data_IF_247242595408
#
_entry.id   IF_247242595408
#
_cell.length_a   1.000
_cell.length_b   1.000
_cell.length_c   1.000
_cell.angle_alpha   90.00
_cell.angle_beta   90.00
_cell.angle_gamma   90.00
#
_symmetry.space_group_name_H-M   'P 1'
#
loop_
_entity.id
_entity.type
_entity.pdbx_description
1 polymer ?
#
# COMPACT_ATOMS: atom_id res chain seq x y z
N UNK A 1 -20.45 -41.16 18.25
CA UNK A 1 -22.34 -41.41 17.96
C UNK A 1 -22.53 -39.88 17.55
N UNK A 2 -22.46 -39.94 16.34
CA UNK A 2 -22.15 -38.55 15.48
C UNK A 2 -24.02 -38.37 15.20
N UNK A 3 -24.56 -36.97 15.82
CA UNK A 3 -25.95 -36.94 15.10
C UNK A 3 -25.74 -35.69 13.84
N UNK A 4 -25.97 -35.90 12.55
CA UNK A 4 -26.39 -34.69 11.60
C UNK A 4 -27.56 -34.30 11.16
N UNK A 5 -28.03 -32.90 11.98
CA UNK A 5 -29.09 -32.03 11.75
C UNK A 5 -29.43 -31.70 10.44
N UNK A 6 -29.36 -32.19 9.52
CA UNK A 6 -29.64 -31.38 8.32
C UNK A 6 -30.79 -30.55 8.10
N UNK A 7 -31.18 -29.32 7.78
CA UNK A 7 -32.33 -28.49 7.55
C UNK A 7 -32.02 -27.84 6.45
N UNK A 8 -32.93 -28.68 5.03
CA UNK A 8 -33.11 -27.68 4.28
C UNK A 8 -33.93 -26.30 4.14
N UNK A 9 -33.70 -25.63 3.84
CA UNK A 9 -34.60 -24.33 3.42
C UNK A 9 -34.23 -23.89 1.54
N UNK A 10 -35.60 -23.71 0.91
CA UNK A 10 -35.56 -22.98 -0.42
C UNK A 10 -35.91 -21.50 -0.47
N UNK A 11 -35.13 -21.35 -1.55
CA UNK A 11 -35.42 -20.19 -2.28
C UNK A 11 -36.22 -19.16 -2.01
N UNK A 12 -35.88 -17.61 -3.14
CA UNK A 12 -36.30 -17.01 -3.48
C UNK A 12 -35.48 -15.77 -2.95
N UNK A 13 -35.19 -15.04 -4.47
CA UNK A 13 -35.55 -14.42 -5.38
C UNK A 13 -35.13 -13.62 -6.45
N UNK A 14 -34.81 -13.54 -7.76
CA UNK A 14 -34.74 -12.34 -8.52
C UNK A 14 -34.99 -10.99 -8.49
N UNK A 15 -34.16 -10.39 -8.79
CA UNK A 15 -34.39 -9.00 -8.64
C UNK A 15 -33.57 -8.05 -9.68
N UNK A 16 -33.70 -8.22 -10.86
CA UNK A 16 -32.43 -7.57 -11.68
C UNK A 16 -32.98 -6.05 -11.29
N UNK A 17 -32.44 -5.11 -11.34
CA UNK A 17 -32.33 -3.43 -11.67
C UNK A 17 -31.97 -3.23 -12.48
N UNK A 18 -32.84 -2.73 -13.46
CA UNK A 18 -32.53 -1.97 -15.21
C UNK A 18 -32.42 -0.73 -14.85
N UNK A 19 -31.36 0.01 -15.17
CA UNK A 19 -31.79 1.84 -15.25
C UNK A 19 -31.43 1.97 -16.57
N UNK A 20 -32.42 2.68 -17.44
CA UNK A 20 -32.47 2.87 -18.72
C UNK A 20 -32.35 4.79 -18.46
N UNK A 21 -31.14 5.39 -19.39
CA UNK A 21 -31.12 6.54 -19.96
C UNK A 21 -31.82 7.15 -19.93
N UNK A 22 -31.85 8.41 -19.45
CA UNK A 22 -32.70 9.82 -20.78
C UNK A 22 -31.82 11.01 -21.30
N UNK A 23 -31.73 10.97 -22.40
CA UNK A 23 -31.10 11.94 -23.11
C UNK A 23 -32.00 13.07 -23.31
N UNK A 24 -31.79 14.22 -23.12
CA UNK A 24 -32.18 15.66 -24.37
C UNK A 24 -31.04 16.15 -23.83
N UNK A 25 -30.35 16.58 -24.83
CA UNK A 25 -31.01 17.37 -26.19
C UNK A 25 -30.82 18.74 -26.09
N UNK A 26 -30.37 19.52 -26.96
CA UNK A 26 -30.69 20.86 -27.31
C UNK A 26 -29.14 21.71 -28.00
N UNK A 27 -29.10 21.46 -29.37
CA UNK A 27 -27.95 22.44 -30.25
C UNK A 27 -28.28 24.58 -30.10
N UNK A 28 -27.19 24.08 -30.61
CA UNK A 28 -27.12 25.57 -31.26
C UNK A 28 -27.79 27.39 -31.45
N UNK A 29 -26.71 28.21 -31.25
CA UNK A 29 -26.83 29.13 -31.87
C UNK A 29 -26.13 30.22 -32.12
N UNK A 30 -25.05 30.12 -33.01
CA UNK A 30 -24.38 31.49 -32.41
C UNK A 30 -24.67 32.90 -32.97
N UNK A 31 -24.46 33.78 -32.60
CA UNK A 31 -24.55 35.35 -32.84
C UNK A 31 -23.64 36.14 -32.24
N UNK A 32 -22.25 36.86 -33.32
CA UNK A 32 -21.02 37.35 -32.74
C UNK A 32 -22.46 38.74 -33.56
N UNK A 33 -22.71 39.93 -32.63
CA UNK A 33 -21.09 41.03 -33.29
C UNK A 33 -20.97 42.30 -31.97
N UNK A 34 -19.86 43.05 -33.06
CA UNK A 34 -19.88 44.34 -32.09
C UNK A 34 -17.96 44.76 -31.44
N UNK A 35 -17.06 44.80 -31.77
CA UNK A 35 -16.40 45.79 -31.57
C UNK A 35 -16.32 46.54 -30.06
N UNK A 36 -16.48 47.39 -29.39
CA UNK A 36 -16.33 48.43 -28.54
C UNK A 36 -14.73 48.86 -27.77
N UNK A 37 -14.28 49.80 -27.69
CA UNK A 37 -12.72 50.53 -28.02
C UNK A 37 -12.01 49.74 -26.85
N UNK A 38 -10.82 49.91 -27.08
CA UNK A 38 -9.31 49.09 -26.55
C UNK A 38 -8.91 50.39 -25.55
N UNK A 39 -9.81 49.78 -24.42
CA UNK A 39 -9.03 50.77 -23.35
C UNK A 39 -8.11 49.58 -22.78
N UNK A 40 -6.88 49.86 -22.89
CA UNK A 40 -5.86 49.05 -22.25
C UNK A 40 -5.42 48.87 -21.00
N UNK A 41 -5.59 47.93 -20.11
CA UNK A 41 -5.58 47.61 -18.46
C UNK A 41 -3.89 47.50 -18.39
N UNK A 42 -3.95 48.07 -16.95
CA UNK A 42 -1.96 48.13 -17.07
C UNK A 42 -2.05 46.72 -17.26
N UNK A 43 -0.80 45.66 -17.94
CA UNK A 43 -0.46 44.66 -18.35
C UNK A 43 0.05 43.92 -17.02
N UNK A 44 -1.07 43.47 -16.11
CA UNK A 44 -0.91 42.66 -14.97
C UNK A 44 -0.06 41.76 -15.32
N UNK A 45 1.46 41.90 -14.37
CA UNK A 45 2.44 40.63 -14.07
C UNK A 45 1.13 39.45 -14.09
N UNK A 46 1.96 38.70 -14.93
CA UNK A 46 1.54 36.94 -15.04
C UNK A 46 1.51 36.75 -13.48
N UNK A 47 0.87 35.97 -12.74
CA UNK A 47 0.92 35.09 -11.58
C UNK A 47 2.27 34.49 -11.48
N UNK A 48 3.57 35.04 -11.64
CA UNK A 48 4.74 33.84 -10.70
C UNK A 48 4.17 32.77 -10.62
N UNK A 49 4.02 31.80 -11.60
CA UNK A 49 3.06 30.43 -11.39
C UNK A 49 4.47 30.06 -10.40
N UNK A 50 3.38 29.94 -9.65
CA UNK A 50 3.72 29.20 -7.83
C UNK A 50 4.50 28.26 -8.39
N UNK A 51 5.83 27.59 -8.34
CA UNK A 51 6.76 26.31 -8.89
C UNK A 51 5.81 25.30 -8.00
N UNK A 52 5.72 24.32 -8.48
CA UNK A 52 4.50 23.17 -8.58
C UNK A 52 4.56 23.20 -6.87
N UNK A 53 3.90 22.97 -5.87
CA UNK A 53 4.05 22.86 -4.86
C UNK A 53 4.56 21.81 -4.70
N UNK A 54 5.57 21.46 -3.44
CA UNK A 54 6.39 20.56 -3.65
C UNK A 54 5.45 19.40 -3.19
N UNK A 55 5.11 18.33 -3.80
CA UNK A 55 4.34 17.92 -3.23
C UNK A 55 4.58 17.43 -1.63
N UNK A 56 3.66 17.43 -1.49
CA UNK A 56 3.47 17.57 0.33
C UNK A 56 4.50 16.46 0.76
N UNK A 57 4.73 16.76 2.35
CA UNK A 57 5.56 15.59 2.89
C UNK A 57 4.93 13.73 2.54
N UNK A 58 4.39 13.80 2.01
CA UNK A 58 3.93 12.21 1.60
C UNK A 58 3.42 12.21 0.48
N UNK A 59 3.66 13.19 -0.78
CA UNK A 59 3.28 13.32 -1.98
C UNK A 59 4.06 12.24 -2.59
N UNK A 60 5.31 12.44 -2.55
CA UNK A 60 6.55 11.37 -2.87
C UNK A 60 5.77 9.76 -2.77
N UNK A 61 5.16 9.50 -1.91
CA UNK A 61 4.49 8.07 -1.20
C UNK A 61 2.98 7.80 -1.69
N UNK A 62 2.52 9.22 -2.09
CA UNK A 62 1.27 8.77 -2.96
C UNK A 62 1.59 8.47 -4.33
N UNK A 63 2.36 9.52 -4.72
CA UNK A 63 3.02 9.18 -6.44
C UNK A 63 3.16 7.58 -7.15
N UNK A 64 3.04 6.92 -5.63
CA UNK A 64 3.17 5.43 -6.21
C UNK A 64 2.34 4.47 -6.06
N UNK A 65 1.25 5.00 -5.63
CA UNK A 65 0.02 4.65 -5.52
C UNK A 65 -0.72 5.00 -6.90
N UNK A 66 -1.67 4.35 -7.37
CA UNK A 66 -2.39 4.76 -8.67
C UNK A 66 -3.55 5.40 -8.08
N UNK A 67 -4.00 6.79 -8.55
CA UNK A 67 -5.53 7.50 -8.20
C UNK A 67 -6.02 6.92 -8.65
N UNK A 68 -7.43 6.58 -8.05
CA UNK A 68 -8.73 5.86 -8.67
C UNK A 68 -9.53 6.40 -7.41
N UNK A 69 -10.92 6.11 -7.83
CA UNK A 69 -12.00 5.89 -6.77
C UNK A 69 -11.70 4.68 -5.81
N UNK A 70 -11.16 3.43 -6.56
CA UNK A 70 -11.14 2.44 -5.32
C UNK A 70 -10.05 2.79 -4.23
N UNK A 71 -8.75 3.38 -4.86
CA UNK A 71 -8.00 3.58 -4.07
C UNK A 71 -8.21 4.69 -3.46
N UNK A 72 -8.81 5.36 -2.96
CA UNK A 72 -9.07 6.79 -2.78
C UNK A 72 -9.83 6.29 -1.36
N UNK A 73 -10.82 5.10 -1.15
CA UNK A 73 -11.34 4.60 -0.46
C UNK A 73 -11.01 4.57 1.02
N UNK A 74 -9.64 4.38 0.88
CA UNK A 74 -8.94 4.20 2.77
C UNK A 74 -8.02 4.63 2.26
N UNK A 75 -7.18 4.87 2.86
CA UNK A 75 -5.21 5.20 2.84
C UNK A 75 -4.88 5.34 4.04
N UNK A 76 -3.63 4.58 4.42
CA UNK A 76 -3.42 4.60 5.28
C UNK A 76 -1.48 4.93 4.70
N UNK A 77 -1.30 6.15 6.00
CA UNK A 77 0.58 6.54 5.49
C UNK A 77 1.00 6.04 6.93
N UNK A 78 2.10 5.33 7.11
CA UNK A 78 2.71 5.81 8.09
C UNK A 78 4.32 6.39 8.43
N UNK A 79 5.41 7.49 8.89
CA UNK A 79 6.24 7.68 8.77
C UNK A 79 7.20 7.25 10.16
N UNK A 80 7.46 6.04 10.05
CA UNK A 80 8.61 5.62 10.72
C UNK A 80 10.13 6.27 10.95
N UNK A 81 10.85 7.36 10.08
CA UNK A 81 12.07 7.79 10.46
C UNK A 81 11.21 9.59 11.24
N UNK A 82 10.55 9.77 11.22
CA UNK A 82 9.68 10.89 11.93
C UNK A 82 9.88 10.82 13.18
N UNK A 83 8.96 9.38 13.61
CA UNK A 83 8.79 8.22 14.35
C UNK A 83 10.05 7.73 15.20
N UNK A 84 10.73 7.50 14.55
CA UNK A 84 12.42 7.27 14.72
C UNK A 84 13.20 8.58 15.26
N UNK A 85 12.71 9.91 14.71
CA UNK A 85 13.43 11.12 14.69
C UNK A 85 12.84 11.81 16.30
N UNK A 86 11.41 11.79 16.36
CA UNK A 86 10.46 12.68 17.50
C UNK A 86 11.46 11.24 18.78
N UNK A 87 11.69 10.12 18.55
CA UNK A 87 12.31 9.63 20.02
C UNK A 87 13.49 9.54 20.02
N UNK A 88 14.50 10.00 19.12
CA UNK A 88 15.73 10.51 19.48
C UNK A 88 16.48 8.32 19.18
N UNK A 89 15.81 8.05 18.41
CA UNK A 89 16.21 6.52 18.16
C UNK A 89 16.97 6.76 16.46
N UNK A 90 18.21 5.90 16.56
CA UNK A 90 19.41 5.73 15.33
C UNK A 90 18.25 4.78 14.52
N UNK A 91 18.31 4.62 13.28
CA UNK A 91 17.60 4.21 11.99
C UNK A 91 18.59 2.75 12.98
N UNK A 92 17.99 1.52 12.73
CA UNK A 92 18.87 0.42 13.14
C UNK A 92 19.94 0.11 11.88
N UNK A 93 20.62 -0.75 11.81
CA UNK A 93 21.49 -0.91 11.00
C UNK A 93 20.66 -2.45 10.49
N UNK A 94 21.12 -3.01 9.36
CA UNK A 94 20.67 -4.02 8.61
C UNK A 94 21.10 -5.25 9.23
N UNK A 95 21.70 -5.15 10.12
CA UNK A 95 22.34 -6.47 11.28
C UNK A 95 21.93 -6.43 12.82
N UNK A 96 21.37 -5.36 12.96
CA UNK A 96 21.60 -5.03 14.59
C UNK A 96 19.72 -6.16 14.40
N UNK A 97 19.82 -5.95 16.14
CA UNK A 97 18.31 -6.63 17.04
C UNK A 97 17.02 -6.05 16.49
N UNK A 98 16.08 -6.53 15.91
CA UNK A 98 14.98 -6.06 15.55
C UNK A 98 13.79 -5.37 17.08
N UNK A 99 14.33 -5.95 18.44
CA UNK A 99 13.44 -6.13 19.68
C UNK A 99 12.74 -4.42 19.47
N UNK A 100 13.75 -3.47 19.42
CA UNK A 100 13.25 -1.86 20.20
C UNK A 100 12.53 -1.49 18.66
N UNK A 101 12.71 -2.04 17.39
CA UNK A 101 11.36 -1.25 16.72
C UNK A 101 10.05 -2.17 17.29
N UNK A 102 10.31 -3.43 17.14
CA UNK A 102 9.11 -3.91 17.57
C UNK A 102 8.48 -3.85 19.02
N UNK A 103 9.86 -3.30 19.88
CA UNK A 103 8.96 -2.91 21.23
C UNK A 103 8.10 -1.34 20.95
N UNK A 104 8.62 -0.46 20.00
CA UNK A 104 8.14 0.33 20.03
C UNK A 104 6.53 0.47 18.99
N UNK A 105 6.37 -0.37 17.99
CA UNK A 105 5.36 -0.74 17.39
C UNK A 105 4.24 -1.33 18.40
N UNK A 106 4.72 -2.06 19.40
CA UNK A 106 3.84 -2.63 20.41
C UNK A 106 3.75 -1.51 21.22
N UNK A 107 4.19 -0.53 21.73
CA UNK A 107 3.67 0.64 22.39
C UNK A 107 3.05 1.52 21.59
N UNK A 108 2.88 1.13 20.23
CA UNK A 108 2.05 2.30 19.47
C UNK A 108 0.68 1.60 19.34
N UNK A 109 0.29 0.50 19.80
CA UNK A 109 -0.46 -0.20 19.46
C UNK A 109 -1.51 -0.94 21.24
N UNK A 110 -0.72 -0.62 22.25
CA UNK A 110 -0.79 -1.07 23.30
C UNK A 110 -0.76 0.31 24.49
N UNK A 111 -1.87 0.29 24.98
CA UNK A 111 -2.89 0.42 25.32
C UNK A 111 -4.27 1.56 25.70
N UNK A 112 -5.37 1.08 24.96
CA UNK A 112 -6.61 1.69 25.83
C UNK A 112 -6.96 1.05 27.22
N UNK A 113 -6.68 2.39 28.42
CA UNK A 113 -6.66 1.66 29.54
C UNK A 113 -5.67 1.31 30.55
N UNK A 114 -4.79 1.51 30.41
CA UNK A 114 -3.13 2.48 31.34
C UNK A 114 -3.29 3.78 31.51
N UNK A 115 -3.30 4.51 32.51
CA UNK A 115 -3.44 5.73 32.59
C UNK A 115 -1.87 6.43 31.39
N UNK A 116 -2.01 7.79 31.00
CA UNK A 116 -0.90 7.79 30.57
C UNK A 116 0.35 8.24 31.12
N UNK A 117 1.41 7.97 31.25
CA UNK A 117 2.87 8.41 31.98
C UNK A 117 2.59 9.48 31.13
N UNK A 118 2.59 10.37 31.54
CA UNK A 118 2.85 12.39 31.34
C UNK A 118 4.53 12.62 30.86
N UNK A 119 5.36 11.63 31.31
CA UNK A 119 6.41 11.14 30.52
C UNK A 119 7.17 10.78 29.29
N UNK A 120 6.23 9.66 28.83
CA UNK A 120 6.42 9.55 28.02
C UNK A 120 5.35 9.88 26.19
N UNK A 121 6.49 10.13 25.58
CA UNK A 121 5.45 10.59 24.47
C UNK A 121 4.63 9.74 24.12
N UNK A 122 3.68 9.91 23.64
CA UNK A 122 2.27 8.41 22.67
C UNK A 122 2.66 9.44 21.30
N UNK A 123 3.15 8.22 20.76
CA UNK A 123 3.18 8.39 19.22
C UNK A 123 1.95 7.18 18.84
N UNK A 124 1.12 7.86 17.44
CA UNK A 124 0.16 7.18 16.88
C UNK A 124 0.94 6.91 15.60
N UNK A 125 0.72 5.34 15.17
CA UNK A 125 0.74 4.92 13.85
C UNK A 125 -0.36 4.22 13.51
N UNK A 126 -0.73 4.33 12.38
CA UNK A 126 -1.64 3.75 11.49
C UNK A 126 -1.35 2.12 11.48
N UNK A 127 -2.08 1.19 11.14
CA UNK A 127 -1.66 -0.32 11.36
C UNK A 127 -0.56 -0.52 10.06
N UNK A 128 0.07 -1.40 10.34
CA UNK A 128 1.32 -1.00 9.31
C UNK A 128 0.95 -2.25 8.25
N UNK A 129 1.52 -1.25 6.64
CA UNK A 129 1.16 -2.71 5.94
C UNK A 129 1.95 -4.06 6.13
N UNK A 130 1.18 -4.52 5.40
CA UNK A 130 2.05 -6.35 6.17
C UNK A 130 3.55 -6.07 5.10
N UNK A 131 3.10 -5.56 4.16
CA UNK A 131 5.16 -5.67 3.32
C UNK A 131 5.81 -4.79 4.29
N UNK A 132 5.86 -4.04 5.48
CA UNK A 132 6.79 -3.74 6.04
C UNK A 132 7.29 -4.46 7.16
N UNK A 133 6.70 -5.68 7.49
CA UNK A 133 7.32 -6.13 8.42
C UNK A 133 7.18 -5.83 10.11
N UNK A 134 6.13 -4.66 9.86
CA UNK A 134 5.53 -4.49 11.20
C UNK A 134 4.09 -4.43 11.44
N UNK A 135 3.38 -5.00 10.42
CA UNK A 135 2.08 -5.25 10.74
C UNK A 135 1.81 -6.75 11.50
N UNK A 136 0.81 -6.86 12.54
CA UNK A 136 0.64 -7.47 13.55
C UNK A 136 0.42 -9.19 13.19
N UNK A 137 0.43 -9.33 11.76
CA UNK A 137 0.41 -10.64 11.51
C UNK A 137 1.74 -11.14 11.57
N UNK A 138 2.75 -10.08 11.03
CA UNK A 138 3.76 -10.46 10.98
C UNK A 138 4.72 -10.63 11.80
N UNK A 139 4.73 -10.25 13.28
CA UNK A 139 5.52 -10.47 14.50
C UNK A 139 6.17 -11.63 14.58
N UNK A 140 4.85 -12.90 14.62
CA UNK A 140 5.39 -14.03 15.41
C UNK A 140 5.82 -14.93 13.91
N UNK A 141 5.77 -13.79 12.59
CA UNK A 141 7.08 -14.66 11.77
C UNK A 141 7.59 -13.69 10.66
N UNK A 142 8.69 -13.45 11.11
CA UNK A 142 9.62 -12.61 10.79
C UNK A 142 10.19 -12.85 9.47
N UNK A 143 10.06 -11.84 8.13
CA UNK A 143 10.43 -11.95 6.58
C UNK A 143 11.42 -12.11 6.25
N UNK A 144 12.16 -11.01 6.55
CA UNK A 144 13.89 -10.77 6.88
C UNK A 144 14.24 -11.55 6.36
N UNK A 145 14.09 -13.02 6.81
CA UNK A 145 14.78 -13.67 6.56
C UNK A 145 14.74 -14.33 4.85
N UNK A 146 13.41 -14.47 4.11
CA UNK A 146 13.47 -14.63 3.03
C UNK A 146 13.05 -13.53 1.78
N UNK A 147 13.45 -12.29 2.56
CA UNK A 147 13.02 -11.07 1.59
C UNK A 147 14.34 -10.25 1.95
N UNK A 148 15.63 -10.41 2.63
CA UNK A 148 16.29 -9.71 3.26
C UNK A 148 15.67 -8.08 3.60
N UNK A 149 14.67 -7.61 4.08
CA UNK A 149 14.21 -6.33 4.10
C UNK A 149 13.19 -6.85 5.39
N UNK A 150 12.90 -5.82 6.48
CA UNK A 150 11.73 -5.72 7.30
C UNK A 150 11.35 -3.89 7.71
N UNK A 151 11.07 -4.24 9.01
CA UNK A 151 10.85 -2.42 9.69
C UNK A 151 12.21 -1.68 9.50
N UNK A 152 13.31 -2.26 9.90
CA UNK A 152 14.83 -1.65 9.82
C UNK A 152 14.94 -1.06 8.48
N UNK A 153 14.27 -1.37 7.50
CA UNK A 153 14.95 -0.86 6.42
C UNK A 153 13.98 0.10 5.11
N UNK A 154 12.63 -0.04 6.17
CA UNK A 154 10.97 0.91 5.79
C UNK A 154 11.52 2.46 7.11
N UNK A 155 11.25 3.83 6.16
CA UNK A 155 11.07 4.53 6.26
C UNK A 155 9.75 5.28 6.29
N UNK A 156 9.33 5.08 5.78
CA UNK A 156 7.62 5.37 5.28
C UNK A 156 6.65 3.97 5.17
N UNK A 157 5.41 4.12 5.00
CA UNK A 157 4.53 3.23 4.05
C UNK A 157 3.18 3.58 3.59
N UNK A 158 2.49 3.11 2.45
CA UNK A 158 1.38 3.86 2.24
C UNK A 158 0.45 2.43 1.96
N UNK A 159 -0.70 1.99 2.63
CA UNK A 159 -1.81 1.44 2.13
C UNK A 159 -2.50 1.84 1.59
N UNK A 160 -3.21 1.39 0.37
CA UNK A 160 -4.55 2.36 -0.08
C UNK A 160 -5.21 1.00 -0.75
N UNK A 161 -6.73 1.78 -1.06
CA UNK A 161 -7.70 0.70 -1.27
C UNK A 161 -8.71 -0.27 -0.14
N UNK A 162 -9.49 -0.99 -0.90
CA UNK A 162 -10.56 -2.24 0.31
C UNK A 162 -10.03 -3.49 -0.07
N UNK A 163 -10.09 -3.94 1.07
CA UNK A 163 -9.73 -5.59 1.04
C UNK A 163 -10.88 -6.28 -0.45
N UNK A 164 -10.79 -6.89 -1.50
CA UNK A 164 -8.94 -7.47 -1.01
C UNK A 164 -8.10 -7.06 -2.18
N UNK A 165 -8.20 -5.93 -2.67
CA UNK A 165 -7.27 -5.43 -3.57
C UNK A 165 -6.61 -4.28 -2.54
N UNK A 166 -5.84 -4.47 -2.01
CA UNK A 166 -4.97 -3.76 -1.22
C UNK A 166 -3.64 -3.39 -1.58
N UNK A 167 -3.52 -2.09 -1.89
CA UNK A 167 -2.05 -1.66 -2.56
C UNK A 167 -0.56 -1.28 -1.88
N UNK A 168 0.04 -1.66 -1.53
CA UNK A 168 0.79 -1.54 -0.68
C UNK A 168 2.07 -1.28 -1.14
N UNK A 169 2.68 0.28 -0.40
CA UNK A 169 3.96 0.70 -1.09
C UNK A 169 4.95 1.28 0.23
N UNK A 170 6.20 0.39 0.47
CA UNK A 170 7.07 0.82 1.29
C UNK A 170 8.39 1.86 0.41
N UNK A 171 8.77 2.48 1.70
CA UNK A 171 9.64 3.72 0.79
C UNK A 171 10.82 3.37 1.82
N UNK A 172 11.98 3.29 1.37
CA UNK A 172 13.14 3.38 2.73
C UNK A 172 14.73 2.95 1.35
N UNK A 173 15.33 2.35 2.14
CA UNK A 173 16.62 1.21 1.83
C UNK A 173 16.78 -0.27 2.20
N UNK A 174 16.62 -0.40 0.04
CA UNK A 174 16.42 -2.13 0.45
C UNK A 174 17.43 -2.03 -0.72
N UNK A 175 17.69 -3.41 -0.75
CA UNK A 175 18.71 -4.37 -1.93
C UNK A 175 17.72 -5.57 -2.25
N UNK A 176 17.91 -5.26 -3.61
CA UNK A 176 16.79 -6.46 -4.75
C UNK A 176 17.97 -7.43 -4.74
N UNK A 177 19.19 -7.41 -4.73
CA UNK A 177 20.02 -8.39 -5.30
C UNK A 177 19.97 -9.27 -3.54
N UNK A 178 19.93 -8.85 -2.48
CA UNK A 178 19.97 -9.56 -1.20
C UNK A 178 18.53 -10.25 -1.12
N UNK A 179 17.33 -9.29 -1.79
CA UNK A 179 16.17 -10.34 -1.67
C UNK A 179 15.58 -11.47 -2.90
N UNK A 180 16.57 -11.00 -4.01
CA UNK A 180 16.74 -12.44 -4.76
C UNK A 180 17.80 -13.55 -4.00
N UNK A 181 18.74 -13.61 -3.74
CA UNK A 181 19.45 -13.77 -3.09
C UNK A 181 19.05 -15.02 -1.57
N UNK A 182 17.86 -13.80 -0.75
CA UNK A 182 17.53 -14.50 -0.05
C UNK A 182 16.34 -15.68 -0.25
N UNK A 183 15.65 -15.48 -1.43
CA UNK A 183 14.30 -15.99 -1.83
C UNK A 183 15.30 -16.97 -2.54
N UNK A 184 16.37 -17.63 -3.64
CA UNK A 184 16.95 -18.79 -3.78
C UNK A 184 17.73 -19.30 -3.14
N UNK A 185 17.95 -18.88 -1.59
CA UNK A 185 18.27 -19.84 -0.76
C UNK A 185 17.34 -20.46 0.06
N UNK A 186 15.84 -19.94 -0.12
CA UNK A 186 15.14 -20.47 0.58
C UNK A 186 14.25 -21.69 0.36
N UNK A 187 14.66 -22.66 1.16
CA UNK A 187 14.59 -24.21 0.57
C UNK A 187 13.03 -24.44 1.35
N UNK A 188 11.90 -23.67 2.11
CA UNK A 188 10.25 -23.61 2.04
C UNK A 188 9.47 -23.10 1.36
N UNK A 189 10.46 -22.03 0.76
CA UNK A 189 9.73 -21.16 -0.41
C UNK A 189 9.12 -21.86 -1.40
N UNK A 190 8.18 -21.77 -1.74
CA UNK A 190 7.50 -22.08 -3.35
C UNK A 190 8.43 -21.23 -4.05
N UNK A 191 8.44 -21.74 -5.44
CA UNK A 191 9.19 -21.08 -6.22
C UNK A 191 8.14 -19.86 -6.79
N UNK A 192 8.57 -18.75 -7.02
CA UNK A 192 8.03 -17.53 -7.35
C UNK A 192 8.06 -17.63 -8.92
N UNK A 193 7.06 -17.27 -9.51
CA UNK A 193 6.98 -17.42 -11.12
C UNK A 193 7.17 -15.38 -11.04
N UNK A 194 8.04 -15.39 -12.15
CA UNK A 194 9.05 -13.86 -12.02
C UNK A 194 8.32 -13.12 -13.58
N UNK A 195 7.80 -11.81 -13.00
CA UNK A 195 6.48 -11.56 -14.20
C UNK A 195 7.53 -10.07 -14.12
N UNK A 196 7.51 -9.62 -15.60
CA UNK A 196 8.04 -8.34 -15.83
C UNK A 196 7.24 -7.28 -16.67
N UNK A 197 6.59 -6.44 -16.01
CA UNK A 197 6.25 -5.41 -16.82
C UNK A 197 6.84 -3.97 -16.50
N UNK A 198 6.72 -2.88 -17.85
CA UNK A 198 7.99 -2.27 -17.93
C UNK A 198 9.13 -1.73 -17.18
N UNK A 199 9.43 -2.98 -17.80
CA UNK A 199 10.99 -3.19 -17.09
C UNK A 199 11.22 -3.44 -15.55
N UNK A 200 10.11 -3.46 -15.03
CA UNK A 200 10.19 -3.73 -13.80
C UNK A 200 9.58 -5.37 -13.55
N UNK A 201 10.92 -5.83 -12.82
CA UNK A 201 10.21 -7.04 -12.61
C UNK A 201 9.82 -7.76 -11.21
N UNK A 202 8.58 -8.28 -10.93
CA UNK A 202 8.18 -8.57 -9.64
C UNK A 202 8.55 -10.39 -9.54
N UNK A 203 8.40 -10.57 -8.30
CA UNK A 203 7.83 -11.81 -7.86
C UNK A 203 6.26 -12.53 -7.68
N UNK A 204 5.65 -13.60 -8.00
CA UNK A 204 4.51 -13.83 -7.77
C UNK A 204 4.09 -15.08 -7.37
N UNK A 205 3.58 -15.10 -6.32
CA UNK A 205 3.11 -16.37 -6.04
C UNK A 205 1.38 -16.62 -5.94
N UNK A 206 1.35 -17.91 -6.93
CA UNK A 206 0.20 -18.50 -6.85
C UNK A 206 -1.02 -17.18 -7.70
N UNK A 207 -2.15 -17.68 -8.32
CA UNK A 207 -3.52 -16.66 -8.92
C UNK A 207 -3.94 -15.39 -7.56
N UNK A 208 -4.24 -14.59 -8.21
CA UNK A 208 -4.96 -13.30 -7.98
C UNK A 208 -6.00 -13.61 -6.78
N UNK A 209 -5.90 -13.48 -5.21
CA UNK A 209 -6.74 -13.51 -4.91
C UNK A 209 -7.07 -15.08 -4.20
N UNK A 210 -6.27 -16.07 -4.31
CA UNK A 210 -6.35 -17.08 -4.66
C UNK A 210 -5.88 -17.41 -2.97
N UNK A 211 -6.24 -18.04 -2.02
CA UNK A 211 -6.20 -18.18 -0.46
C UNK A 211 -6.47 -19.77 -0.56
N UNK A 212 -4.81 -20.32 0.17
CA UNK A 212 -4.82 -21.73 0.98
C UNK A 212 -4.33 -21.45 2.30
N UNK A 213 -5.41 -21.93 2.94
CA UNK A 213 -5.63 -21.81 4.65
C UNK A 213 -4.60 -22.66 5.28
N UNK A 214 -3.46 -23.57 4.40
CA UNK A 214 -2.91 -23.89 4.92
C UNK A 214 -1.59 -23.79 4.96
N UNK A 215 -1.12 -22.80 4.24
CA UNK A 215 -0.21 -22.00 3.47
C UNK A 215 -0.34 -20.64 4.37
N UNK A 216 -1.41 -20.06 5.33
CA UNK A 216 -1.71 -18.70 6.12
C UNK A 216 -0.12 -18.45 6.34
N UNK A 217 -0.02 -16.90 6.45
CA UNK A 217 1.42 -16.58 6.89
C UNK A 217 2.76 -17.30 6.50
N UNK A 218 2.74 -18.33 5.39
CA UNK A 218 3.63 -18.75 4.86
C UNK A 218 4.83 -18.17 4.17
N UNK A 219 6.16 -18.56 4.26
CA UNK A 219 6.93 -18.13 3.70
C UNK A 219 6.88 -18.06 1.87
N UNK A 220 7.16 -16.95 1.38
CA UNK A 220 7.95 -15.71 1.76
C UNK A 220 6.91 -14.34 2.35
N UNK A 221 6.10 -14.94 1.14
CA UNK A 221 5.03 -13.64 1.32
C UNK A 221 3.53 -14.04 1.50
N UNK A 222 3.20 -15.15 2.57
CA UNK A 222 1.20 -15.10 1.94
C UNK A 222 1.09 -14.75 3.35
N UNK A 223 -0.25 -14.32 3.19
CA UNK A 223 -0.70 -13.68 4.56
C UNK A 223 -1.70 -13.84 5.13
N UNK A 224 -2.47 -14.01 5.85
CA UNK A 224 -3.61 -14.50 7.05
C UNK A 224 -4.38 -15.23 6.39
N UNK A 225 -4.97 -14.88 5.06
CA UNK A 225 -5.67 -16.07 4.46
C UNK A 225 -5.14 -16.93 3.24
N UNK A 226 -3.59 -17.03 3.26
CA UNK A 226 -2.94 -17.59 2.45
C UNK A 226 -2.86 -17.37 1.43
N UNK A 227 -3.25 -15.99 0.90
CA UNK A 227 -3.36 -15.35 -0.24
C UNK A 227 -1.58 -15.51 -0.63
N UNK A 228 -0.79 -15.40 -1.89
CA UNK A 228 0.25 -15.00 -2.19
C UNK A 228 0.88 -14.02 -2.94
N UNK A 229 1.18 -13.06 -2.50
CA UNK A 229 1.88 -11.76 -2.76
C UNK A 229 2.19 -11.81 -4.28
N UNK A 230 2.28 -10.30 -4.94
CA UNK A 230 3.04 -10.04 -5.64
C UNK A 230 4.21 -9.02 -5.13
N UNK A 231 5.15 -9.01 -5.28
CA UNK A 231 6.59 -8.02 -4.60
C UNK A 231 7.52 -7.40 -6.02
N UNK A 232 7.12 -6.57 -6.05
CA UNK A 232 8.79 -5.43 -6.65
C UNK A 232 9.49 -5.57 -5.60
N UNK A 233 10.37 -5.14 -5.43
CA UNK A 233 12.08 -4.33 -4.96
C UNK A 233 12.32 -4.31 -5.38
N UNK A 234 12.99 -2.58 -5.21
CA UNK A 234 13.57 -1.79 -5.95
C UNK A 234 14.62 -1.23 -4.79
N UNK A 235 16.08 -0.13 -5.13
CA UNK A 235 16.56 0.36 -4.05
C UNK A 235 15.84 0.79 -3.14
N UNK A 236 14.93 1.75 -3.24
CA UNK A 236 13.88 2.85 -3.00
C UNK A 236 12.81 2.59 -2.07
N UNK A 237 12.13 1.63 -3.03
CA UNK A 237 11.09 1.20 -2.94
C UNK A 237 10.50 -0.55 -2.89
N UNK A 238 9.78 -0.93 -2.18
CA UNK A 238 9.41 -2.36 -2.58
C UNK A 238 7.48 -2.29 -2.64
N UNK A 239 6.78 -2.58 -3.34
CA UNK A 239 5.71 -2.82 -3.89
C UNK A 239 5.05 -4.16 -3.14
N UNK A 240 4.05 -4.07 -3.04
CA UNK A 240 3.01 -5.06 -2.64
C UNK A 240 1.99 -5.42 -2.86
N UNK A 241 1.00 -6.39 -3.46
CA UNK A 241 -0.63 -6.77 -3.24
C UNK A 241 -0.88 -8.42 -3.28
N UNK A 242 -1.38 -8.38 -3.83
CA UNK A 242 -2.39 -10.07 -3.83
C UNK A 242 -2.95 -10.00 -5.53
N UNK A 243 -2.62 -9.02 -6.19
CA UNK A 243 -2.92 -9.52 -7.69
C UNK A 243 -2.16 -8.59 -8.65
N UNK A 244 -2.23 -9.28 -9.57
CA UNK A 244 -1.17 -8.99 -10.75
C UNK A 244 -1.83 -7.27 -11.40
N UNK A 245 -3.13 -7.25 -11.28
CA UNK A 245 -3.58 -6.04 -12.19
C UNK A 245 -2.81 -4.85 -11.47
N UNK A 246 -3.08 -4.84 -10.11
CA UNK A 246 -2.58 -4.03 -9.17
C UNK A 246 -1.19 -3.83 -8.98
N UNK A 247 -0.41 -4.70 -9.13
CA UNK A 247 1.20 -4.41 -9.23
C UNK A 247 1.75 -3.96 -10.19
N UNK A 248 0.65 -4.42 -11.23
CA UNK A 248 0.91 -3.23 -12.82
C UNK A 248 0.31 -1.88 -12.41
N UNK A 249 -0.53 -2.01 -12.41
CA UNK A 249 -0.83 -0.42 -11.20
C UNK A 249 0.07 0.33 -10.85
N UNK A 250 0.22 0.11 -9.82
CA UNK A 250 1.73 0.48 -8.61
C UNK A 250 3.00 1.04 -9.67
N UNK A 251 3.56 -0.16 -10.97
CA UNK A 251 4.64 0.18 -11.95
C UNK A 251 4.30 1.08 -12.16
N UNK A 252 2.74 1.45 -13.04
CA UNK A 252 2.88 2.44 -13.84
C UNK A 252 2.49 3.63 -13.30
N UNK A 253 1.80 3.63 -11.92
CA UNK A 253 1.66 4.99 -10.99
C UNK A 253 3.07 5.83 -10.87
N UNK A 254 4.13 4.94 -10.13
CA UNK A 254 5.30 5.55 -10.42
C UNK A 254 6.15 6.21 -11.69
N UNK A 255 5.70 5.48 -13.08
CA UNK A 255 5.99 5.71 -14.28
C UNK A 255 6.13 7.16 -14.62
N UNK A 256 4.84 7.87 -14.33
CA UNK A 256 4.28 8.94 -14.73
C UNK A 256 3.47 9.10 -15.28
#
# INVERSE_FOLDING_TARGET
MWDFGRTTIAGIGFLALISVLAACGGGEVTVAPASAPTDTPPTAIPPTATPPAELSFFGNLLAGIPDTPDTRQSVMINDYAAVRELLGLSPAGPDEEYPVLIQYAIDSVVRDGQEPDPTKIKVYTAEAPFITGMSRDVFDHPRREFLAFDGRNVDQSVEAGVIPSILEVAFGRFDPAATAQALDACSECPPPDIVTHNGVSFYSWGGDHQGNLRGRNGPPAFDHLGRGGRIAVASEYVYRTVETPGMKALIDARAG
#
